data_IF_249736022103
#
_entry.id   IF_249736022103
#
_cell.length_a   1.000
_cell.length_b   1.000
_cell.length_c   1.000
_cell.angle_alpha   90.00
_cell.angle_beta   90.00
_cell.angle_gamma   90.00
#
_symmetry.space_group_name_H-M   'P 1'
#
loop_
_entity.id
_entity.type
_entity.pdbx_description
1 polymer ?
#
# COMPACT_ATOMS: atom_id res chain seq x y z
N UNK A 1 -10.86 -30.24 6.54
CA UNK A 1 -10.27 -29.93 5.89
C UNK A 1 -9.81 -28.13 6.58
N UNK A 2 -8.59 -27.36 6.89
CA UNK A 2 -8.70 -26.06 8.10
C UNK A 2 -9.32 -24.92 6.73
N UNK A 3 -10.42 -24.19 6.83
CA UNK A 3 -10.65 -23.02 6.33
C UNK A 3 -9.30 -21.52 6.86
N UNK A 4 -8.68 -21.70 5.56
CA UNK A 4 -7.97 -20.18 5.83
C UNK A 4 -8.29 -19.14 6.59
N UNK A 5 -7.22 -19.09 7.99
CA UNK A 5 -8.25 -17.81 8.67
C UNK A 5 -7.75 -16.71 7.48
N UNK A 6 -8.89 -15.89 7.31
CA UNK A 6 -9.23 -14.55 7.13
C UNK A 6 -9.13 -13.97 8.42
N UNK A 7 -8.32 -12.74 8.73
CA UNK A 7 -8.20 -12.08 9.99
C UNK A 7 -9.87 -11.59 10.19
N UNK A 8 -10.69 -12.55 10.59
CA UNK A 8 -12.44 -11.62 11.02
C UNK A 8 -12.00 -10.98 12.04
N UNK A 9 -11.62 -9.75 11.45
CA UNK A 9 -11.68 -8.16 12.64
C UNK A 9 -13.17 -8.00 12.47
N UNK A 10 -14.38 -8.91 13.74
CA UNK A 10 -15.54 -8.66 14.01
C UNK A 10 -16.22 -7.56 13.35
N UNK A 11 -16.54 -7.18 12.32
CA UNK A 11 -17.80 -6.24 12.01
C UNK A 11 -18.92 -6.53 12.98
N UNK A 12 -19.61 -5.50 13.35
CA UNK A 12 -21.28 -5.46 14.07
C UNK A 12 -21.76 -5.98 13.27
N UNK A 13 -23.09 -7.05 13.76
CA UNK A 13 -23.35 -7.59 12.25
C UNK A 13 -24.18 -6.68 11.12
N UNK A 14 -24.93 -5.87 11.37
CA UNK A 14 -25.10 -4.98 10.32
C UNK A 14 -24.39 -4.45 9.30
N UNK A 15 -23.07 -4.21 9.78
CA UNK A 15 -22.28 -3.88 8.79
C UNK A 15 -21.25 -5.20 8.60
N UNK A 16 -21.37 -6.46 8.89
CA UNK A 16 -20.69 -7.22 8.21
C UNK A 16 -22.08 -7.66 7.49
N UNK A 17 -23.23 -7.96 7.15
CA UNK A 17 -24.30 -7.58 6.69
C UNK A 17 -24.15 -6.35 5.12
N UNK A 18 -24.28 -5.34 5.55
CA UNK A 18 -23.52 -4.58 4.13
C UNK A 18 -22.55 -4.73 3.73
N UNK A 19 -21.54 -5.38 4.15
CA UNK A 19 -20.28 -5.02 3.61
C UNK A 19 -20.40 -6.72 2.43
N UNK A 20 -21.60 -7.98 3.51
CA UNK A 20 -21.53 -8.96 2.17
C UNK A 20 -22.59 -8.56 1.04
N UNK A 21 -23.41 -8.26 1.48
CA UNK A 21 -24.66 -7.72 0.56
C UNK A 21 -24.16 -6.70 -0.80
N UNK A 22 -23.32 -5.53 -0.28
CA UNK A 22 -22.73 -4.71 -1.51
C UNK A 22 -21.08 -4.53 -1.55
N UNK A 23 -20.76 -5.60 -1.50
CA UNK A 23 -19.58 -6.48 -1.92
C UNK A 23 -19.75 -6.28 -3.67
N UNK A 24 -18.85 -5.66 -4.23
CA UNK A 24 -18.79 -5.35 -5.55
C UNK A 24 -18.13 -6.72 -6.29
N UNK A 25 -17.20 -6.84 -5.74
CA UNK A 25 -16.19 -8.65 -5.90
C UNK A 25 -15.38 -9.05 -5.00
N UNK A 26 -14.98 -10.31 -5.38
CA UNK A 26 -14.16 -10.40 -4.41
C UNK A 26 -13.22 -11.30 -5.15
N UNK A 27 -11.75 -10.87 -5.20
CA UNK A 27 -10.69 -11.26 -6.34
C UNK A 27 -9.69 -12.37 -5.06
N UNK A 28 -9.50 -13.47 -6.27
CA UNK A 28 -8.23 -13.80 -5.49
C UNK A 28 -6.80 -13.60 -5.98
N UNK A 29 -6.15 -12.77 -5.16
CA UNK A 29 -5.00 -12.01 -5.62
C UNK A 29 -3.62 -12.93 -5.44
N UNK A 30 -4.18 -14.04 -5.03
CA UNK A 30 -2.52 -15.19 -4.50
C UNK A 30 -1.62 -15.04 -5.28
N UNK A 31 -1.99 -15.55 -6.41
CA UNK A 31 -1.06 -15.59 -7.47
C UNK A 31 -0.38 -14.09 -7.78
N UNK A 32 -1.10 -13.04 -8.01
CA UNK A 32 -0.50 -11.58 -7.76
C UNK A 32 0.19 -11.61 -6.76
N UNK A 33 0.13 -12.13 -5.65
CA UNK A 33 0.37 -11.25 -4.75
C UNK A 33 2.41 -12.23 -4.13
N UNK A 34 2.26 -13.52 -4.83
CA UNK A 34 3.28 -14.57 -5.07
C UNK A 34 4.18 -13.95 -6.16
N UNK A 35 3.74 -13.56 -7.31
CA UNK A 35 4.56 -12.45 -8.41
C UNK A 35 5.15 -11.67 -7.49
N UNK A 36 4.46 -10.48 -7.20
CA UNK A 36 5.16 -9.99 -6.36
C UNK A 36 6.05 -10.04 -5.49
N UNK A 37 5.91 -10.75 -4.37
CA UNK A 37 6.79 -11.67 -3.66
C UNK A 37 8.21 -11.58 -4.26
N UNK A 38 7.87 -12.51 -5.32
CA UNK A 38 9.26 -12.62 -6.07
C UNK A 38 9.92 -11.86 -6.77
N UNK A 39 9.13 -10.70 -7.01
CA UNK A 39 10.10 -9.86 -7.86
C UNK A 39 10.62 -8.65 -6.79
N UNK A 40 10.12 -8.83 -5.60
CA UNK A 40 11.05 -8.47 -4.66
C UNK A 40 12.47 -9.40 -3.67
N UNK A 41 12.45 -10.12 -4.03
CA UNK A 41 13.66 -11.29 -3.74
C UNK A 41 14.65 -10.82 -5.45
N UNK A 42 14.63 -10.34 -5.91
CA UNK A 42 15.39 -9.38 -6.79
C UNK A 42 16.64 -8.60 -6.95
N UNK A 43 17.69 -8.59 -7.63
CA UNK A 43 18.34 -7.48 -7.35
C UNK A 43 17.24 -5.63 -7.77
N UNK A 44 17.65 -4.83 -7.36
CA UNK A 44 16.52 -3.72 -7.14
C UNK A 44 16.57 -3.21 -8.54
N UNK A 45 17.23 -3.10 -9.76
CA UNK A 45 17.12 -2.86 -11.10
C UNK A 45 15.84 -3.95 -11.54
N UNK A 46 16.23 -5.15 -11.56
CA UNK A 46 14.96 -6.10 -11.70
C UNK A 46 13.69 -6.42 -11.17
N UNK A 47 13.65 -5.73 -9.79
CA UNK A 47 12.59 -5.47 -8.98
C UNK A 47 11.82 -4.24 -9.57
N UNK A 48 12.40 -3.25 -9.57
CA UNK A 48 11.90 -2.13 -10.54
C UNK A 48 11.27 -2.57 -12.12
N UNK A 49 12.01 -3.31 -12.98
CA UNK A 49 11.60 -4.15 -14.24
C UNK A 49 10.45 -5.00 -14.02
N UNK A 50 10.62 -5.29 -13.03
CA UNK A 50 9.57 -6.93 -12.80
C UNK A 50 8.16 -6.04 -12.20
N UNK A 51 8.04 -5.43 -11.34
CA UNK A 51 6.86 -4.23 -10.95
C UNK A 51 6.62 -3.68 -11.81
N UNK A 52 6.98 -2.86 -13.11
CA UNK A 52 6.96 -2.33 -13.88
C UNK A 52 5.66 -2.70 -14.87
N UNK A 53 6.73 -4.14 -15.20
CA UNK A 53 5.89 -4.84 -16.52
C UNK A 53 4.53 -5.25 -16.10
N UNK A 54 4.22 -5.74 -14.56
CA UNK A 54 3.10 -5.77 -13.81
C UNK A 54 2.44 -4.68 -14.03
N UNK A 55 2.35 -3.14 -14.12
CA UNK A 55 1.59 -2.19 -14.21
C UNK A 55 1.20 -1.83 -15.18
N UNK A 56 2.00 -2.33 -16.36
CA UNK A 56 1.95 -1.70 -18.15
C UNK A 56 0.76 -3.42 -18.38
N UNK A 57 1.29 -4.24 -17.81
CA UNK A 57 0.00 -5.27 -18.06
C UNK A 57 -1.18 -5.16 -17.16
N UNK A 58 -1.84 -4.15 -16.33
CA UNK A 58 -2.87 -3.78 -15.77
C UNK A 58 -3.15 -4.39 -14.28
N UNK A 59 -1.44 -5.47 -14.29
CA UNK A 59 -2.22 -6.72 -13.00
C UNK A 59 -2.01 -5.62 -11.49
N UNK A 60 -1.26 -4.73 -11.52
CA UNK A 60 -1.32 -4.09 -10.42
C UNK A 60 -2.08 -2.91 -10.60
N UNK A 61 -2.65 -2.03 -9.34
CA UNK A 61 -3.58 -1.36 -9.14
C UNK A 61 -2.81 0.01 -9.27
N UNK A 62 -2.36 1.36 -10.09
CA UNK A 62 -1.65 2.12 -10.20
C UNK A 62 -2.40 2.94 -8.27
N UNK A 63 -1.26 2.82 -7.41
CA UNK A 63 -1.68 3.13 -5.89
C UNK A 63 -1.47 4.99 -6.29
N UNK A 64 -2.67 5.27 -6.12
CA UNK A 64 -2.76 6.78 -5.51
C UNK A 64 -2.85 6.93 -4.17
N UNK A 65 -2.15 7.94 -4.08
CA UNK A 65 -1.57 8.42 -2.43
C UNK A 65 -3.27 8.64 -2.10
N UNK A 66 -3.71 8.59 -0.90
CA UNK A 66 -4.77 8.57 -0.29
C UNK A 66 -4.50 10.10 0.25
N UNK A 67 -5.88 10.68 -0.73
CA UNK A 67 -6.00 12.21 -0.20
C UNK A 67 -7.43 12.08 0.60
N UNK A 68 -7.47 12.37 1.77
CA UNK A 68 -8.97 12.53 2.35
C UNK A 68 -9.42 13.96 1.81
N UNK A 69 -10.27 13.94 0.98
CA UNK A 69 -10.85 15.74 0.60
C UNK A 69 -11.61 16.41 1.69
N UNK A 70 -12.16 15.51 2.57
CA UNK A 70 -13.14 16.48 3.93
C UNK A 70 -11.64 16.99 4.74
N UNK A 71 -10.49 16.62 4.50
CA UNK A 71 -9.33 17.48 5.39
C UNK A 71 -8.94 18.19 5.13
N UNK A 72 -9.14 19.74 6.07
CA UNK A 72 -8.81 20.99 5.29
C UNK A 72 -7.09 20.74 5.61
N UNK A 73 -6.30 22.08 4.83
CA UNK A 73 -5.11 21.71 4.23
C UNK A 73 -4.24 21.81 6.22
N UNK A 74 -4.80 22.31 7.00
CA UNK A 74 -4.40 22.56 8.19
C UNK A 74 -4.32 20.89 8.81
N UNK A 75 -4.85 20.10 8.67
CA UNK A 75 -5.09 18.68 9.32
C UNK A 75 -3.73 17.80 8.12
N UNK A 76 -4.07 18.09 7.08
CA UNK A 76 -3.29 17.81 6.33
C UNK A 76 -1.97 17.15 6.61
N UNK A 77 -1.50 19.00 7.11
CA UNK A 77 -0.03 19.33 7.26
C UNK A 77 0.22 18.48 8.35
N UNK A 78 -0.67 18.62 9.67
CA UNK A 78 -0.25 17.65 10.93
C UNK A 78 -0.16 16.26 10.59
N UNK A 79 -1.17 16.09 9.80
CA UNK A 79 -1.09 14.22 9.42
C UNK A 79 0.15 14.00 8.51
N UNK A 80 1.19 14.78 7.94
CA UNK A 80 2.53 14.81 6.92
C UNK A 80 2.01 14.05 5.85
N UNK A 81 0.36 14.35 5.72
CA UNK A 81 0.00 14.23 4.18
C UNK A 81 0.37 15.42 3.19
N UNK A 82 0.94 16.34 3.17
CA UNK A 82 1.64 17.47 2.45
C UNK A 82 2.38 17.78 3.23
N UNK A 83 3.57 17.93 2.03
CA UNK A 83 4.92 18.38 2.57
C UNK A 83 5.55 19.63 3.60
N UNK A 84 6.29 19.02 4.77
CA UNK A 84 6.49 20.07 5.98
C UNK A 84 7.09 19.43 6.73
N UNK A 85 7.18 19.54 8.15
CA UNK A 85 8.15 19.23 9.32
C UNK A 85 7.29 17.52 9.80
N UNK A 86 5.57 17.67 10.02
CA UNK A 86 5.27 16.35 10.03
C UNK A 86 5.62 15.28 9.45
N UNK A 87 5.54 15.26 7.53
CA UNK A 87 6.01 14.53 6.71
C UNK A 87 7.23 14.30 6.96
N UNK A 88 8.17 15.45 7.04
CA UNK A 88 9.56 14.76 7.19
C UNK A 88 9.96 13.99 8.10
N UNK A 89 9.42 13.90 9.23
CA UNK A 89 9.15 13.00 10.87
C UNK A 89 9.11 11.36 10.02
N UNK A 90 7.17 11.63 9.55
CA UNK A 90 7.21 10.19 8.98
C UNK A 90 7.96 9.51 8.44
N UNK A 91 8.41 10.65 7.07
CA UNK A 91 9.77 9.42 6.42
C UNK A 91 10.71 8.45 7.17
N UNK A 92 10.95 9.59 8.02
CA UNK A 92 12.20 8.96 8.70
C UNK A 92 11.98 7.38 10.01
N UNK A 93 10.51 7.67 10.08
CA UNK A 93 10.03 6.61 10.98
C UNK A 93 10.23 5.18 9.74
N UNK A 94 9.85 5.50 8.74
CA UNK A 94 9.78 4.33 7.81
C UNK A 94 11.31 4.02 7.00
N UNK A 95 12.41 4.80 7.48
CA UNK A 95 13.48 4.98 7.07
C UNK A 95 14.39 3.76 8.43
N UNK A 96 14.01 2.88 8.49
CA UNK A 96 15.38 1.79 9.31
C UNK A 96 16.37 2.20 8.98
N UNK A 97 17.51 2.22 9.80
CA UNK A 97 19.05 2.72 9.03
C UNK A 97 19.73 1.52 8.82
N UNK A 98 19.17 0.04 8.91
CA UNK A 98 19.76 -1.21 8.28
C UNK A 98 19.24 -1.85 6.89
N UNK A 99 18.11 -0.65 6.43
CA UNK A 99 18.13 -0.65 4.82
C UNK A 99 19.42 0.13 4.22
N UNK A 100 19.89 0.50 3.40
CA UNK A 100 20.92 1.17 2.78
C UNK A 100 20.07 2.47 2.36
N UNK A 101 20.48 3.38 2.94
CA UNK A 101 19.14 4.43 2.21
C UNK A 101 19.75 5.38 1.03
N UNK A 102 19.43 5.06 -0.03
CA UNK A 102 19.70 6.03 -1.22
C UNK A 102 19.29 7.65 -1.15
N UNK A 103 20.41 8.24 -1.01
CA UNK A 103 20.47 10.01 -0.77
C UNK A 103 20.12 10.37 -1.69
N UNK A 104 19.06 10.55 -2.01
CA UNK A 104 18.40 11.57 -3.57
C UNK A 104 18.77 12.92 -3.05
N UNK A 105 20.29 13.30 -3.64
CA UNK A 105 21.32 14.80 -4.14
C UNK A 105 19.83 15.64 -5.31
N UNK A 106 19.16 16.27 -4.92
CA UNK A 106 18.45 17.49 -5.22
C UNK A 106 19.61 18.20 -6.05
N UNK A 107 20.04 18.55 -7.52
CA UNK A 107 20.52 19.65 -7.70
C UNK A 107 19.75 20.70 -9.07
#
# INVERSE_FOLDING_TARGET
>A
MLRSRAIQIGLQGGLSDFYVNNTLSIEDVTEQALEVGKAHEEKKEDCEKAIRAMFDADRLPIERAYEPEILKNVHKLRLGLLPGEAADRIALLGTNPGRGGVKNSTT
#
